data_IF_368473005852
#
_entry.id   IF_368473005852
#
_cell.length_a   1.000
_cell.length_b   1.000
_cell.length_c   1.000
_cell.angle_alpha   90.00
_cell.angle_beta   90.00
_cell.angle_gamma   90.00
#
_symmetry.space_group_name_H-M   'P 1'
#
loop_
_entity.id
_entity.type
_entity.pdbx_description
1 polymer ?
#
# COMPACT_ATOMS: atom_id res chain seq x y z
N UNK A 1 -6.30 24.30 0.64
CA UNK A 1 -6.50 23.53 1.56
C UNK A 1 -7.33 21.81 1.78
N UNK A 2 -6.92 20.82 0.66
CA UNK A 2 -7.87 19.69 0.61
C UNK A 2 -6.91 18.71 0.61
N UNK A 3 -6.26 18.00 1.46
CA UNK A 3 -5.64 16.71 1.58
C UNK A 3 -6.61 16.08 2.50
N UNK A 4 -6.96 16.20 3.59
CA UNK A 4 -7.67 15.34 4.32
C UNK A 4 -9.07 14.69 4.19
N UNK A 5 -9.77 15.51 3.48
CA UNK A 5 -11.19 15.13 2.88
C UNK A 5 -11.53 14.39 1.92
N UNK A 6 -10.18 14.54 0.55
CA UNK A 6 -10.29 13.66 0.32
C UNK A 6 -9.39 12.15 0.07
N UNK A 7 -8.61 12.30 1.65
CA UNK A 7 -7.81 11.17 1.94
C UNK A 7 -9.37 10.32 3.21
N UNK A 8 -10.10 10.84 3.94
CA UNK A 8 -11.08 10.28 4.62
C UNK A 8 -12.18 9.99 3.71
N UNK A 9 -12.94 10.48 2.28
CA UNK A 9 -13.85 9.92 1.45
C UNK A 9 -13.23 8.74 0.71
N UNK A 10 -11.58 8.49 0.65
CA UNK A 10 -10.95 7.06 -0.09
C UNK A 10 -11.47 6.22 1.21
N UNK A 11 -10.68 6.38 2.41
CA UNK A 11 -10.95 6.10 3.58
C UNK A 11 -12.67 5.21 3.64
N UNK A 12 -13.26 6.23 3.76
CA UNK A 12 -14.80 5.35 3.43
C UNK A 12 -15.41 4.48 2.51
N UNK A 13 -14.95 4.89 1.39
CA UNK A 13 -15.00 4.28 0.04
C UNK A 13 -14.25 2.97 0.10
N UNK A 14 -12.94 2.92 1.16
CA UNK A 14 -12.38 1.51 1.01
C UNK A 14 -13.62 0.63 1.90
N UNK A 15 -13.72 1.24 3.48
CA UNK A 15 -14.52 0.44 3.93
C UNK A 15 -16.08 -0.30 3.74
N UNK A 16 -16.56 0.70 2.38
CA UNK A 16 -17.56 0.34 1.71
C UNK A 16 -17.53 -0.68 0.81
N UNK A 17 -16.09 -0.73 0.19
CA UNK A 17 -15.85 -2.03 -1.01
C UNK A 17 -15.40 -3.22 -0.13
N UNK A 18 -14.49 -2.98 0.76
CA UNK A 18 -14.47 -4.13 1.86
C UNK A 18 -15.55 -5.31 2.61
N UNK A 19 -16.30 -4.28 3.00
CA UNK A 19 -17.57 -4.92 3.35
C UNK A 19 -18.62 -5.39 2.39
N UNK A 20 -18.71 -4.93 1.17
CA UNK A 20 -19.28 -5.65 0.38
C UNK A 20 -18.75 -6.64 -0.20
N UNK A 21 -17.55 -7.36 0.17
CA UNK A 21 -16.58 -8.27 -0.21
C UNK A 21 -16.13 -9.21 1.14
N UNK A 22 -17.27 -9.01 1.98
CA UNK A 22 -16.65 -9.09 3.73
C UNK A 22 -16.78 -10.83 3.67
N UNK A 23 -17.66 -11.65 2.73
CA UNK A 23 -17.91 -13.42 2.83
C UNK A 23 -16.95 -14.13 1.52
N UNK A 24 -15.55 -12.89 1.41
CA UNK A 24 -14.45 -13.89 0.43
C UNK A 24 -13.44 -13.60 1.19
N UNK A 25 -13.08 -12.23 1.76
CA UNK A 25 -11.90 -11.92 3.08
C UNK A 25 -11.98 -12.66 4.16
N UNK A 26 -10.94 -13.09 4.32
CA UNK A 26 -10.29 -13.72 5.77
C UNK A 26 -10.60 -12.48 6.82
N UNK A 27 -10.67 -12.67 7.81
CA UNK A 27 -10.75 -11.61 8.81
C UNK A 27 -9.61 -11.15 9.20
N UNK A 28 -8.57 -11.55 8.96
CA UNK A 28 -6.68 -11.15 8.66
C UNK A 28 -6.64 -10.35 8.00
N UNK A 29 -6.91 -10.83 6.92
CA UNK A 29 -6.81 -10.20 5.66
C UNK A 29 -7.35 -8.88 5.43
N UNK A 30 -9.10 -8.64 5.98
CA UNK A 30 -10.02 -8.03 6.18
C UNK A 30 -9.21 -6.39 6.94
N UNK A 31 -8.63 -7.23 8.03
CA UNK A 31 -8.11 -6.23 9.38
C UNK A 31 -6.74 -5.50 8.75
N UNK A 32 -5.65 -6.38 8.02
CA UNK A 32 -4.93 -5.89 7.31
C UNK A 32 -4.98 -4.62 6.18
N UNK A 33 -6.23 -4.48 5.42
CA UNK A 33 -6.11 -3.72 4.60
C UNK A 33 -6.82 -2.36 5.37
N UNK A 34 -7.75 -2.87 6.67
CA UNK A 34 -8.07 -1.52 7.35
C UNK A 34 -6.98 -1.15 8.16
N UNK A 35 -5.98 -1.34 9.04
CA UNK A 35 -4.66 -1.12 9.53
C UNK A 35 -4.21 -0.27 8.61
N UNK A 36 -3.92 -0.36 7.12
CA UNK A 36 -2.97 0.20 6.11
C UNK A 36 -3.42 1.26 5.74
N UNK A 37 -5.39 1.14 6.25
CA UNK A 37 -6.09 2.62 5.70
C UNK A 37 -6.08 3.39 6.63
N UNK A 38 -5.92 3.04 7.82
CA UNK A 38 -5.79 3.83 9.02
C UNK A 38 -4.66 4.52 9.00
N UNK A 39 -3.70 3.69 9.28
CA UNK A 39 -1.92 4.02 9.14
C UNK A 39 -1.30 5.05 8.35
N UNK A 40 -2.11 5.19 6.56
CA UNK A 40 -2.36 6.28 6.11
C UNK A 40 -2.59 7.35 6.15
N UNK A 41 -4.25 7.25 6.91
CA UNK A 41 -4.88 8.62 7.04
C UNK A 41 -4.80 9.21 8.45
N UNK A 42 -3.62 8.69 9.23
CA UNK A 42 -3.04 9.03 10.56
C UNK A 42 -1.37 9.49 10.05
N UNK A 43 -1.23 8.91 9.05
CA UNK A 43 0.30 9.59 8.45
C UNK A 43 1.61 8.46 9.80
N UNK A 44 1.38 7.53 10.22
CA UNK A 44 2.11 6.64 10.38
C UNK A 44 3.21 6.21 10.29
N UNK A 45 4.18 6.20 11.44
CA UNK A 45 5.52 5.89 10.27
C UNK A 45 5.58 4.68 9.85
N UNK A 46 4.78 3.88 10.02
CA UNK A 46 5.28 2.71 8.84
C UNK A 46 4.01 2.39 7.65
N UNK A 47 3.34 3.46 7.67
CA UNK A 47 2.16 3.29 6.76
C UNK A 47 2.50 2.60 4.75
N UNK A 48 3.71 3.20 4.97
CA UNK A 48 4.05 2.85 3.63
C UNK A 48 4.01 0.67 3.43
N UNK A 49 4.92 0.54 4.65
CA UNK A 49 4.92 -0.63 4.87
C UNK A 49 3.79 -1.62 4.87
N UNK A 50 3.01 -0.97 5.87
CA UNK A 50 1.30 -1.68 5.56
C UNK A 50 0.93 -1.20 4.51
N UNK A 51 0.97 0.10 3.61
CA UNK A 51 0.34 -0.03 2.27
C UNK A 51 0.59 -1.37 0.95
N UNK A 52 2.33 -1.63 1.13
CA UNK A 52 3.12 -2.60 0.52
C UNK A 52 2.71 -3.87 0.53
N UNK A 53 2.13 -4.23 2.02
CA UNK A 53 1.68 -5.36 2.30
C UNK A 53 0.60 -5.41 1.58
N UNK A 54 -0.85 -4.80 2.14
CA UNK A 54 -1.67 -4.36 1.72
C UNK A 54 -1.98 -4.49 -0.13
N UNK A 55 -1.22 -4.24 -0.94
CA UNK A 55 -1.13 -4.33 -2.19
C UNK A 55 -0.37 -5.67 -2.78
N UNK A 56 0.41 -6.47 -1.92
CA UNK A 56 0.91 -7.39 -1.94
C UNK A 56 -0.40 -8.44 -1.85
N UNK A 57 -1.46 -8.29 -0.38
CA UNK A 57 -2.04 -9.15 -0.19
C UNK A 57 -3.18 -8.74 -1.82
N UNK A 58 -3.61 -7.96 -2.06
CA UNK A 58 -4.84 -8.22 -3.21
C UNK A 58 -4.44 -7.99 -4.50
N UNK A 59 -2.84 -8.38 -4.96
CA UNK A 59 -2.25 -9.15 -5.54
C UNK A 59 -2.29 -10.39 -5.60
N UNK A 60 -1.89 -10.90 -4.48
CA UNK A 60 -1.86 -12.69 -4.42
C UNK A 60 -3.13 -13.12 -4.32
N UNK A 61 -4.32 -12.37 -3.73
CA UNK A 61 -5.85 -12.73 -4.29
C UNK A 61 -6.33 -12.63 -5.48
N UNK A 62 -5.77 -12.05 -6.65
CA UNK A 62 -5.94 -11.92 -8.29
C UNK A 62 -5.27 -12.95 -8.61
N UNK A 63 -3.96 -13.20 -7.97
CA UNK A 63 -2.91 -14.43 -8.82
C UNK A 63 -4.04 -15.79 -8.27
N UNK A 64 -4.41 -15.77 -6.93
CA UNK A 64 -4.75 -17.04 -6.48
C UNK A 64 -6.51 -17.08 -6.62
N UNK A 65 -6.80 -16.17 -7.98
CA UNK A 65 -8.54 -16.59 -8.73
C UNK A 65 -9.25 -16.26 -7.50
N UNK A 66 -8.90 -15.58 -6.12
CA UNK A 66 -9.87 -15.67 -5.35
C UNK A 66 -10.39 -14.80 -5.42
N UNK A 67 -9.82 -13.61 -5.79
CA UNK A 67 -10.92 -12.01 -6.81
C UNK A 67 -10.17 -12.04 -8.08
N UNK A 68 -11.12 -10.98 -8.59
CA UNK A 68 -11.42 -10.70 -9.86
C UNK A 68 -10.26 -9.21 -9.79
N UNK A 69 -9.49 -9.17 -11.28
CA UNK A 69 -8.69 -8.13 -10.90
C UNK A 69 -9.43 -6.52 -10.46
N UNK A 70 -10.52 -6.42 -11.50
CA UNK A 70 -11.06 -4.96 -11.37
C UNK A 70 -11.44 -4.73 -9.58
N UNK A 71 -12.22 -5.29 -9.45
CA UNK A 71 -12.79 -5.45 -7.81
C UNK A 71 -11.20 -4.77 -6.93
N UNK A 72 -10.02 -5.78 -7.07
CA UNK A 72 -8.69 -5.57 -6.70
C UNK A 72 -8.28 -4.57 -7.01
N UNK A 73 -8.09 -3.60 -8.17
CA UNK A 73 -7.93 -2.70 -8.48
C UNK A 73 -8.78 -1.64 -7.41
N UNK A 74 -9.78 -1.57 -7.83
CA UNK A 74 -10.56 -0.73 -7.11
C UNK A 74 -9.98 -0.30 -5.81
N UNK A 75 -10.39 -1.12 -4.96
CA UNK A 75 -9.58 -1.31 -3.34
C UNK A 75 -8.31 -0.61 -3.68
N UNK A 76 -7.52 -1.34 -4.37
CA UNK A 76 -5.85 -0.24 -4.00
C UNK A 76 -6.25 0.60 -4.91
N UNK A 77 -7.14 1.58 -5.26
CA UNK A 77 -6.89 2.51 -5.79
C UNK A 77 -7.98 3.46 -4.44
N UNK A 78 -8.69 2.67 -3.79
CA UNK A 78 -9.00 3.39 -2.40
C UNK A 78 -7.93 3.08 -1.33
N UNK A 79 -7.23 2.46 -1.08
CA UNK A 79 -6.46 2.25 -0.35
C UNK A 79 -4.70 3.23 -0.54
N UNK A 80 -4.68 3.45 -1.71
CA UNK A 80 -3.80 4.29 -2.06
C UNK A 80 -4.05 5.79 -2.19
N UNK A 81 -5.23 6.04 -2.00
CA UNK A 81 -5.85 7.41 -1.89
C UNK A 81 -6.03 7.73 -0.33
N UNK A 82 -5.69 7.16 0.68
CA UNK A 82 -5.50 7.01 1.95
C UNK A 82 -4.95 8.19 2.47
N UNK A 83 -3.78 8.35 1.27
CA UNK A 83 -2.15 8.64 2.14
C UNK A 83 -2.02 9.85 1.03
N UNK A 84 -1.18 11.08 1.90
CA UNK A 84 -0.55 12.16 1.02
C UNK A 84 -0.03 11.69 0.01
N UNK A 85 0.28 12.75 -1.10
CA UNK A 85 0.92 12.51 -2.07
C UNK A 85 2.46 12.75 -1.65
N UNK A 86 2.71 13.24 -0.77
CA UNK A 86 4.45 13.19 0.12
C UNK A 86 4.44 11.81 0.75
N UNK A 87 3.36 11.35 1.35
CA UNK A 87 3.28 9.92 1.81
C UNK A 87 4.08 9.04 0.44
N UNK A 88 3.28 9.05 -0.24
CA UNK A 88 3.18 7.92 -1.83
C UNK A 88 4.51 8.60 -2.41
N UNK A 89 4.37 9.62 -2.21
CA UNK A 89 6.34 10.22 -3.28
C UNK A 89 7.57 9.63 -2.26
N UNK A 90 7.31 9.70 -0.85
CA UNK A 90 8.59 9.21 -0.08
C UNK A 90 8.52 7.86 -0.71
N UNK A 91 7.68 6.80 -0.51
CA UNK A 91 8.04 5.64 -1.17
C UNK A 91 8.45 5.47 -2.62
N UNK A 92 7.88 5.92 -3.67
CA UNK A 92 8.37 6.46 -4.72
C UNK A 92 9.67 6.69 -4.79
N UNK A 93 10.37 7.25 -3.83
CA UNK A 93 11.68 7.74 -3.84
C UNK A 93 12.71 6.84 -3.41
N UNK A 94 12.41 5.96 -2.32
CA UNK A 94 12.84 5.03 -1.54
C UNK A 94 13.05 4.00 -2.32
N UNK A 95 11.72 3.56 -3.23
CA UNK A 95 12.42 2.62 -4.09
C UNK A 95 13.41 3.14 -5.66
N UNK A 96 13.70 4.12 -5.80
CA UNK A 96 14.04 4.84 -6.70
C UNK A 96 15.63 4.65 -6.19
N UNK A 97 15.91 4.56 -5.08
CA UNK A 97 17.10 5.50 -4.27
C UNK A 97 17.86 3.73 -3.70
N UNK A 98 18.15 2.98 -4.93
CA UNK A 98 18.95 1.34 -4.79
C UNK A 98 20.07 1.91 -5.77
N UNK A 99 21.06 2.31 -5.42
CA UNK A 99 22.65 2.81 -6.53
C UNK A 99 23.20 1.57 -5.72
N UNK A 100 23.32 0.65 -6.02
CA UNK A 100 24.26 -0.40 -6.26
C UNK A 100 25.36 -0.40 -6.34
N UNK A 101 25.95 0.25 -5.03
CA UNK A 101 27.19 0.01 -4.36
C UNK A 101 28.12 -1.09 -4.49
N UNK A 102 28.80 -1.38 -5.87
CA UNK A 102 29.86 -2.38 -5.35
C UNK A 102 31.21 -1.61 -5.39
N UNK A 103 31.83 -1.84 -3.74
CA UNK A 103 33.15 -1.86 -3.65
C UNK A 103 33.93 -2.66 -3.98
N UNK A 104 35.11 -2.18 -5.01
CA UNK A 104 36.04 -3.30 -5.59
C UNK A 104 37.59 -2.57 -4.88
N UNK A 105 37.97 -2.30 -4.13
CA UNK A 105 39.11 -2.48 -3.41
C UNK A 105 40.27 -3.57 -4.33
N UNK A 106 40.67 -3.42 -4.46
CA UNK A 106 42.21 -4.47 -4.70
C UNK A 106 43.35 -3.13 -4.70
N UNK A 107 44.20 -3.44 -3.88
CA UNK A 107 45.79 -2.77 -3.87
C UNK A 107 46.59 -3.69 -4.30
N UNK A 108 47.58 -3.18 -4.93
CA UNK A 108 48.63 -4.32 -5.44
C UNK A 108 49.98 -3.02 -5.94
N UNK A 109 51.15 -2.63 -5.17
CA UNK A 109 52.45 -2.28 -5.40
C UNK A 109 53.53 -3.62 -5.78
N UNK A 110 54.14 -2.69 -7.12
CA UNK A 110 54.86 -3.11 -7.09
C UNK A 110 55.47 -1.75 -8.17
#
# INVERSE_FOLDING_TARGET
>A
MEPLAARAHSHTRLRQLLADRAAILHRDEHELLLDAADALLFDESDCFAKLASGQELLAGLVKSDRWLPDPAAEVSVALGGCGTAKSVGERAAETAEDPGGSAATIGGST
#
